data_IF_181822841127
#
_entry.id   IF_181822841127
#
_cell.length_a   1.000
_cell.length_b   1.000
_cell.length_c   1.000
_cell.angle_alpha   90.00
_cell.angle_beta   90.00
_cell.angle_gamma   90.00
#
_symmetry.space_group_name_H-M   'P 1'
#
loop_
_entity.id
_entity.type
_entity.pdbx_description
1 polymer ?
#
# COMPACT_ATOMS: atom_id res chain seq x y z
N UNK A 1 59.29 20.41 11.05
CA UNK A 1 57.71 20.67 10.91
C UNK A 1 56.66 20.77 9.69
N UNK A 2 56.69 19.24 9.15
CA UNK A 2 55.91 18.76 8.25
C UNK A 2 55.03 17.58 8.28
N UNK A 3 55.19 17.07 9.33
CA UNK A 3 54.46 16.12 9.96
C UNK A 3 53.57 15.98 10.82
N UNK A 4 52.97 17.22 11.33
CA UNK A 4 52.01 17.83 12.32
C UNK A 4 50.77 17.63 11.40
N UNK A 5 50.49 18.44 10.33
CA UNK A 5 49.11 18.41 9.90
C UNK A 5 48.53 17.37 9.02
N UNK A 6 49.03 15.82 8.66
CA UNK A 6 48.63 14.59 8.42
C UNK A 6 47.74 13.72 9.44
N UNK A 7 47.76 14.08 10.72
CA UNK A 7 46.86 13.44 11.90
C UNK A 7 45.62 14.28 11.72
N UNK A 8 45.29 16.00 11.31
CA UNK A 8 44.30 16.56 11.66
C UNK A 8 43.27 16.36 10.13
N UNK A 9 43.57 15.67 9.13
CA UNK A 9 42.69 15.35 8.02
C UNK A 9 41.86 14.29 8.30
N UNK A 10 42.90 13.17 9.10
CA UNK A 10 42.09 11.81 9.12
C UNK A 10 40.93 12.03 9.98
N UNK A 11 40.95 13.05 11.28
CA UNK A 11 39.92 13.20 12.45
C UNK A 11 38.81 13.35 11.93
N UNK A 12 38.84 13.89 10.87
CA UNK A 12 37.10 14.78 10.30
C UNK A 12 36.66 13.82 9.08
N UNK A 13 37.31 12.69 8.88
CA UNK A 13 36.60 11.76 8.00
C UNK A 13 36.22 11.01 9.22
N UNK A 14 36.25 10.59 10.03
CA UNK A 14 35.89 9.55 10.98
C UNK A 14 34.36 10.05 11.54
N UNK A 15 34.35 11.42 11.70
CA UNK A 15 33.26 11.66 11.88
C UNK A 15 31.80 11.41 11.33
N UNK A 16 32.19 11.71 10.31
CA UNK A 16 31.06 12.01 8.98
C UNK A 16 30.73 10.29 9.08
N UNK A 17 31.17 9.36 8.45
CA UNK A 17 30.97 7.82 8.64
C UNK A 17 30.45 7.55 9.33
N UNK A 18 30.08 7.67 10.91
CA UNK A 18 29.09 7.18 11.67
C UNK A 18 27.47 8.00 11.03
N UNK A 19 27.81 8.89 10.85
CA UNK A 19 26.26 9.71 10.85
C UNK A 19 25.31 9.19 9.52
N UNK A 20 26.59 8.48 8.30
CA UNK A 20 25.82 8.27 6.81
C UNK A 20 25.06 6.95 7.82
N UNK A 21 25.59 6.14 8.26
CA UNK A 21 25.57 4.22 8.61
C UNK A 21 23.99 4.47 9.19
N UNK A 22 23.87 5.83 10.06
CA UNK A 22 22.58 5.85 11.09
C UNK A 22 21.51 6.16 10.47
N UNK A 23 21.77 7.30 9.15
CA UNK A 23 21.04 7.50 8.46
C UNK A 23 20.41 6.78 7.47
N UNK A 24 20.74 5.64 7.03
CA UNK A 24 20.69 4.87 5.79
C UNK A 24 19.79 3.65 6.59
N UNK A 25 20.09 3.13 8.24
CA UNK A 25 19.32 2.11 8.24
C UNK A 25 17.81 2.53 9.20
N UNK A 26 17.62 3.97 9.17
CA UNK A 26 16.49 4.46 9.39
C UNK A 26 15.16 4.49 8.14
N UNK A 27 16.28 5.24 6.82
CA UNK A 27 15.71 5.53 5.69
C UNK A 27 15.42 3.81 5.39
N UNK A 28 16.39 2.76 5.58
CA UNK A 28 15.47 1.10 5.05
C UNK A 28 14.64 0.75 5.95
N UNK A 29 14.43 1.18 7.03
CA UNK A 29 13.26 0.93 7.31
C UNK A 29 12.15 1.45 6.84
N UNK A 30 11.82 3.00 6.68
CA UNK A 30 11.26 3.24 5.97
C UNK A 30 10.55 2.84 5.27
N UNK A 31 11.50 2.59 3.94
CA UNK A 31 11.72 1.56 3.06
C UNK A 31 10.74 0.53 2.78
N UNK A 32 11.33 -0.75 4.29
CA UNK A 32 10.49 -1.65 4.16
C UNK A 32 9.14 -1.38 4.53
N UNK A 33 9.15 -0.67 5.29
CA UNK A 33 6.88 -0.06 5.58
C UNK A 33 6.81 -0.32 4.31
N UNK A 34 7.10 1.06 2.81
CA UNK A 34 6.69 1.58 2.11
C UNK A 34 6.51 0.28 1.09
N UNK A 35 7.58 -0.59 0.91
CA UNK A 35 7.42 -1.65 0.24
C UNK A 35 6.43 -2.87 0.48
N UNK A 36 6.39 -3.27 1.88
CA UNK A 36 5.19 -3.85 3.02
C UNK A 36 4.20 -3.72 2.77
N UNK A 37 3.77 -2.92 2.99
CA UNK A 37 2.31 -1.86 2.98
C UNK A 37 2.08 -1.95 1.61
N UNK A 38 2.67 -1.65 0.56
CA UNK A 38 2.61 -1.60 -0.96
C UNK A 38 2.53 -3.10 -1.69
N UNK A 39 2.87 -4.21 -1.14
CA UNK A 39 2.89 -5.12 -1.30
C UNK A 39 1.32 -6.14 -0.72
N UNK A 40 1.61 -5.36 0.26
CA UNK A 40 0.02 -6.09 1.01
C UNK A 40 -1.13 -5.38 0.20
N UNK A 41 -1.58 -4.30 -0.13
CA UNK A 41 -2.67 -3.90 -0.82
C UNK A 41 -2.99 -4.99 -2.09
N UNK A 42 -4.26 -5.20 -1.98
CA UNK A 42 -4.54 -6.45 -3.11
C UNK A 42 -4.99 -5.60 -4.13
N UNK A 43 -5.62 -4.13 -4.72
CA UNK A 43 -5.43 -3.92 -5.76
C UNK A 43 -4.18 -3.93 -7.33
N UNK A 44 -4.72 -4.16 -7.91
CA UNK A 44 -4.11 -4.23 -9.17
C UNK A 44 -3.61 -2.56 -10.27
N UNK A 45 -4.51 -2.10 -9.76
CA UNK A 45 -4.94 -0.31 -9.82
C UNK A 45 -3.75 0.22 -9.39
N UNK A 46 -2.85 1.58 -9.85
CA UNK A 46 -2.18 2.62 -9.10
C UNK A 46 -3.35 3.19 -8.46
N UNK A 47 -3.02 3.51 -7.67
CA UNK A 47 -4.27 4.46 -6.07
C UNK A 47 -3.29 5.78 -5.87
N UNK A 48 -4.20 6.71 -5.22
CA UNK A 48 -4.24 7.81 -4.87
C UNK A 48 -4.09 7.41 -2.94
N UNK A 49 -2.85 8.19 -2.83
CA UNK A 49 -2.24 7.94 -0.87
C UNK A 49 -2.43 8.78 -0.47
N UNK A 50 -2.93 9.24 0.73
CA UNK A 50 -3.35 10.60 1.56
C UNK A 50 -1.68 9.61 2.49
N UNK A 51 -0.39 10.66 2.97
CA UNK A 51 -0.16 10.17 4.01
C UNK A 51 0.27 10.89 5.17
N UNK A 52 -0.30 10.70 6.45
CA UNK A 52 -1.02 11.50 7.52
C UNK A 52 -0.28 11.33 8.43
N UNK A 53 -0.64 11.60 9.83
CA UNK A 53 0.91 11.97 10.56
C UNK A 53 1.05 10.36 11.29
N UNK A 54 2.39 10.70 11.50
CA UNK A 54 3.37 9.56 12.46
C UNK A 54 3.45 9.93 13.85
N UNK A 55 3.15 9.53 14.87
CA UNK A 55 2.75 10.16 16.32
C UNK A 55 3.36 9.15 17.16
N UNK A 56 4.07 9.92 18.42
CA UNK A 56 4.51 8.90 19.08
C UNK A 56 3.42 7.98 19.91
N UNK A 57 3.76 7.21 21.01
CA UNK A 57 2.99 6.49 22.14
C UNK A 57 1.94 7.48 22.90
N UNK A 58 2.41 8.70 23.46
CA UNK A 58 2.26 9.84 23.64
C UNK A 58 1.30 10.79 22.92
N UNK A 59 1.09 10.03 21.63
CA UNK A 59 0.06 10.79 20.77
C UNK A 59 1.30 12.48 20.04
N UNK A 60 2.42 12.77 20.58
CA UNK A 60 2.86 13.46 20.28
C UNK A 60 3.34 14.17 18.69
N UNK A 61 3.62 14.67 18.18
CA UNK A 61 3.81 15.13 17.07
C UNK A 61 5.20 15.80 16.90
N UNK A 62 6.28 15.06 16.24
CA UNK A 62 7.83 15.54 16.55
C UNK A 62 8.40 15.72 14.77
N UNK A 63 9.58 16.17 14.91
CA UNK A 63 10.33 16.69 13.46
C UNK A 63 10.57 14.91 12.81
N UNK A 64 10.06 14.18 13.94
CA UNK A 64 10.27 12.52 13.54
C UNK A 64 8.98 12.05 12.08
N UNK A 65 7.98 12.74 12.55
CA UNK A 65 6.89 12.96 11.53
C UNK A 65 7.32 13.10 10.08
N UNK A 66 7.79 14.59 10.05
CA UNK A 66 7.73 15.07 8.90
C UNK A 66 9.04 14.60 8.16
N UNK A 67 9.93 13.76 8.57
CA UNK A 67 11.26 13.16 8.00
C UNK A 67 10.53 12.01 7.21
N UNK A 68 9.71 11.18 8.21
CA UNK A 68 8.91 9.71 7.85
C UNK A 68 8.08 9.86 6.53
N UNK A 69 7.34 11.54 6.79
CA UNK A 69 6.57 11.81 5.53
C UNK A 69 7.37 11.42 4.39
N UNK A 70 8.22 12.51 4.47
CA UNK A 70 9.18 12.88 3.09
C UNK A 70 9.80 11.56 2.62
N UNK A 71 10.58 10.43 3.54
CA UNK A 71 11.07 9.21 3.18
C UNK A 71 9.98 8.30 2.51
N UNK A 72 8.84 8.53 3.00
CA UNK A 72 7.83 7.29 2.42
C UNK A 72 6.82 8.51 0.95
N UNK A 73 7.09 9.79 1.31
CA UNK A 73 6.88 10.28 -0.18
C UNK A 73 7.62 9.93 -1.81
N UNK A 74 8.97 10.21 -0.78
CA UNK A 74 10.05 9.71 -1.59
C UNK A 74 10.09 8.21 -2.25
N UNK A 75 9.99 7.11 -1.39
CA UNK A 75 9.77 5.80 -1.97
C UNK A 75 8.56 5.66 -2.76
N UNK A 76 7.70 6.37 -2.59
CA UNK A 76 6.33 5.93 -3.34
C UNK A 76 6.57 6.90 -4.59
N UNK A 77 7.89 7.90 -4.93
CA UNK A 77 7.56 8.69 -6.15
C UNK A 77 7.50 7.59 -7.15
N UNK A 78 7.95 6.75 -7.40
CA UNK A 78 8.24 5.81 -8.31
C UNK A 78 7.50 4.39 -8.44
N UNK A 79 6.75 4.55 -7.23
CA UNK A 79 5.56 3.54 -7.73
C UNK A 79 4.71 2.91 -8.14
N UNK A 80 4.85 2.10 -8.91
CA UNK A 80 3.57 1.51 -9.87
C UNK A 80 2.17 1.46 -9.02
N UNK A 81 2.31 1.38 -7.46
CA UNK A 81 0.82 1.20 -7.45
C UNK A 81 0.40 2.34 -6.33
N UNK A 82 1.12 3.10 -6.05
CA UNK A 82 0.86 4.11 -4.91
C UNK A 82 1.45 5.56 -5.70
N UNK A 83 0.00 6.75 -5.73
CA UNK A 83 0.61 7.75 -6.33
C UNK A 83 0.31 9.11 -4.82
N UNK A 84 1.22 9.78 -4.30
CA UNK A 84 1.32 10.32 -3.32
C UNK A 84 0.72 11.67 -3.40
N UNK A 85 -0.27 12.09 -3.01
CA UNK A 85 -1.11 13.29 -3.02
C UNK A 85 0.00 14.24 -2.21
N UNK A 86 -0.62 15.48 -2.73
CA UNK A 86 0.78 16.31 -2.56
C UNK A 86 0.54 16.57 -0.41
N UNK A 87 2.23 16.60 -0.22
CA UNK A 87 2.29 16.24 1.43
C UNK A 87 1.50 17.86 2.03
N UNK A 88 2.49 18.90 1.13
CA UNK A 88 1.54 19.85 1.93
C UNK A 88 0.54 20.48 1.89
N UNK A 89 -0.12 19.98 0.99
CA UNK A 89 -2.07 20.43 0.78
C UNK A 89 -2.78 19.00 1.88
N UNK A 90 -2.21 18.02 1.89
CA UNK A 90 -2.55 17.06 3.41
C UNK A 90 -2.40 17.41 4.35
N UNK A 91 -1.18 18.02 4.71
CA UNK A 91 -0.85 18.39 6.44
C UNK A 91 -1.60 19.97 6.71
N UNK A 92 -1.99 20.57 5.30
CA UNK A 92 -2.91 21.77 5.69
C UNK A 92 -4.46 21.47 6.30
N UNK A 93 -4.89 20.39 5.39
CA UNK A 93 -6.34 19.70 5.62
C UNK A 93 -6.14 18.74 6.95
N UNK A 94 -5.32 18.30 7.25
CA UNK A 94 -5.01 17.40 8.52
C UNK A 94 -5.33 18.70 9.87
N UNK A 95 -4.54 20.05 9.77
CA UNK A 95 -4.54 20.80 10.80
C UNK A 95 -5.95 21.24 10.40
N UNK A 96 -6.75 21.89 9.43
CA UNK A 96 -7.84 22.38 9.87
C UNK A 96 -8.66 21.46 9.52
N UNK A 97 -9.02 20.12 9.67
CA UNK A 97 -9.84 19.68 9.99
C UNK A 97 -9.76 19.08 11.50
N UNK A 98 -8.66 18.93 12.09
CA UNK A 98 -8.36 18.64 13.37
C UNK A 98 -8.46 17.21 13.50
N UNK A 99 -8.18 16.79 12.64
CA UNK A 99 -7.57 15.01 12.03
C UNK A 99 -6.20 14.50 13.29
N UNK A 100 -6.24 13.72 14.10
CA UNK A 100 -5.72 12.91 15.31
C UNK A 100 -5.61 11.36 15.11
N UNK A 101 -4.79 11.08 15.61
CA UNK A 101 -4.82 9.58 15.69
C UNK A 101 -5.09 8.92 16.93
N UNK A 102 -6.16 9.32 17.48
CA UNK A 102 -6.45 8.93 18.60
C UNK A 102 -7.67 8.03 17.87
N UNK A 103 -8.36 9.33 16.52
CA UNK A 103 -10.05 8.84 15.91
C UNK A 103 -9.29 8.62 14.25
N UNK A 104 -8.09 7.90 14.33
CA UNK A 104 -7.45 7.36 13.04
C UNK A 104 -8.45 6.01 13.21
N UNK A 105 -8.82 5.06 14.70
CA UNK A 105 -9.82 4.03 13.89
C UNK A 105 -11.07 4.18 14.23
N UNK A 106 -11.23 5.18 13.85
CA UNK A 106 -13.35 5.21 13.68
C UNK A 106 -12.89 5.54 11.99
N UNK A 107 -13.67 4.63 11.71
CA UNK A 107 -13.68 4.67 9.81
C UNK A 107 -15.40 5.50 9.29
N UNK A 108 -15.97 5.92 10.33
CA UNK A 108 -16.63 7.30 9.93
C UNK A 108 -15.70 8.46 9.60
N UNK A 109 -15.07 8.40 10.66
CA UNK A 109 -13.55 10.02 10.84
C UNK A 109 -13.09 9.98 9.85
N UNK A 110 -12.45 8.75 8.88
CA UNK A 110 -11.39 8.85 7.99
C UNK A 110 -11.80 8.66 6.84
N UNK A 111 -13.61 8.18 6.77
CA UNK A 111 -14.56 8.61 5.60
C UNK A 111 -14.66 10.02 5.69
N UNK A 112 -15.17 10.68 6.53
CA UNK A 112 -15.11 12.48 6.42
C UNK A 112 -14.18 13.19 5.76
N UNK A 113 -12.94 12.24 6.88
CA UNK A 113 -11.83 13.21 6.37
C UNK A 113 -11.20 12.96 4.40
N UNK A 114 -11.86 12.00 4.17
CA UNK A 114 -11.49 11.15 2.85
C UNK A 114 -12.41 12.57 2.16
N UNK A 115 -14.03 12.23 2.10
CA UNK A 115 -14.50 13.39 2.02
C UNK A 115 -14.23 15.19 1.75
N UNK A 116 -13.41 15.39 3.03
CA UNK A 116 -12.81 16.47 3.56
C UNK A 116 -11.58 16.84 1.99
N UNK A 117 -11.08 15.95 1.83
CA UNK A 117 -10.01 15.87 1.00
C UNK A 117 -10.34 16.06 -0.38
N UNK A 118 -11.34 15.56 -0.59
CA UNK A 118 -12.20 15.55 -2.05
C UNK A 118 -12.79 16.85 -2.56
N UNK A 119 -12.82 17.38 -1.25
CA UNK A 119 -14.19 18.85 -1.21
C UNK A 119 -13.30 20.08 -1.68
N UNK A 120 -12.21 20.02 -0.57
CA UNK A 120 -10.74 20.65 -0.97
C UNK A 120 -10.11 20.51 -1.80
N UNK A 121 -9.67 19.93 -2.76
CA UNK A 121 -8.74 18.87 -3.67
C UNK A 121 -8.89 18.87 -4.65
N UNK A 122 -10.33 18.56 -5.11
CA UNK A 122 -10.65 17.35 -5.99
C UNK A 122 -10.27 15.78 -6.13
N UNK A 123 -9.21 15.33 -5.11
CA UNK A 123 -8.73 14.49 -5.30
C UNK A 123 -9.45 13.21 -4.25
N UNK A 124 -9.87 12.31 -4.98
CA UNK A 124 -9.99 10.92 -3.98
C UNK A 124 -9.44 10.28 -3.17
N UNK A 125 -8.85 10.34 -2.30
CA UNK A 125 -7.67 9.96 -1.85
C UNK A 125 -8.30 8.09 -1.78
N UNK A 126 -7.63 6.76 -2.56
CA UNK A 126 -8.21 5.77 -2.36
C UNK A 126 -7.30 5.25 -0.52
N UNK A 127 -6.59 5.87 -0.21
CA UNK A 127 -6.09 4.94 1.05
C UNK A 127 -5.76 6.17 2.07
N UNK A 128 -5.57 6.38 3.12
CA UNK A 128 -5.04 6.96 4.06
C UNK A 128 -3.69 6.18 4.44
N UNK A 129 -2.51 6.15 5.17
CA UNK A 129 -1.31 6.01 5.54
C UNK A 129 -1.24 7.10 6.92
N UNK A 130 -1.20 6.40 8.07
CA UNK A 130 -0.65 7.02 9.46
C UNK A 130 -0.04 6.08 10.00
N UNK A 131 0.60 6.28 11.46
CA UNK A 131 1.58 5.40 12.44
C UNK A 131 1.96 5.60 13.54
N UNK A 132 2.21 5.05 14.27
CA UNK A 132 2.90 5.14 15.69
C UNK A 132 4.46 5.37 15.70
N UNK A 133 5.40 6.41 16.87
CA UNK A 133 6.61 5.88 16.96
C UNK A 133 6.35 5.42 18.13
N UNK A 134 7.06 3.80 18.62
CA UNK A 134 7.61 4.00 20.06
C UNK A 134 8.97 3.68 19.94
N UNK A 135 9.43 4.67 21.04
CA UNK A 135 10.42 4.96 21.78
C UNK A 135 11.04 3.65 22.76
N UNK A 136 11.50 2.46 22.38
CA UNK A 136 11.75 1.90 23.54
C UNK A 136 13.45 1.80 24.15
N UNK A 137 13.69 3.15 24.13
CA UNK A 137 15.55 3.25 24.98
C UNK A 137 16.28 2.74 23.68
N UNK A 138 16.82 1.72 23.61
CA UNK A 138 17.79 0.82 22.82
C UNK A 138 17.32 1.14 21.39
N UNK A 139 15.41 0.61 21.36
CA UNK A 139 14.85 0.48 19.70
C UNK A 139 13.94 0.97 19.63
N UNK A 140 13.72 1.87 18.30
CA UNK A 140 12.78 2.17 17.84
C UNK A 140 12.01 1.11 17.41
N UNK A 141 10.47 1.64 17.47
CA UNK A 141 9.74 0.72 16.67
C UNK A 141 8.45 1.34 16.04
N UNK A 142 8.75 1.69 14.73
CA UNK A 142 8.05 2.15 13.48
C UNK A 142 6.51 1.34 12.80
N UNK A 143 5.24 1.64 13.39
CA UNK A 143 4.31 0.88 12.92
C UNK A 143 3.61 1.93 12.14
N UNK A 144 2.95 1.27 10.98
CA UNK A 144 2.24 2.30 9.60
C UNK A 144 1.23 1.42 9.65
N UNK A 145 -0.27 2.17 9.56
CA UNK A 145 -1.01 1.70 8.79
C UNK A 145 -1.55 2.40 7.46
N UNK A 146 -1.73 1.43 6.70
CA UNK A 146 -3.08 1.77 5.76
C UNK A 146 -4.44 1.08 5.99
N UNK A 147 -5.22 2.00 5.52
CA UNK A 147 -6.57 2.05 5.58
C UNK A 147 -7.18 2.19 4.39
N UNK A 148 -7.72 1.24 3.68
CA UNK A 148 -8.23 1.35 2.17
C UNK A 148 -9.61 1.70 2.31
N UNK A 149 -9.67 2.77 1.48
CA UNK A 149 -11.10 3.53 1.44
C UNK A 149 -12.33 2.27 1.15
N UNK A 150 -13.12 2.46 1.83
CA UNK A 150 -14.44 1.43 1.68
C UNK A 150 -14.45 -0.05 2.71
N UNK A 151 -12.61 -0.24 3.45
CA UNK A 151 -12.68 -1.40 3.77
C UNK A 151 -12.09 -0.70 5.45
N UNK A 152 -13.24 -1.57 6.32
CA UNK A 152 -13.29 -1.65 7.78
C UNK A 152 -11.87 -2.66 7.87
N UNK A 153 -10.50 -3.07 7.39
CA UNK A 153 -9.60 -3.56 7.96
C UNK A 153 -8.48 -2.94 7.52
N UNK A 154 -7.36 -2.24 8.46
CA UNK A 154 -6.59 -1.64 8.22
C UNK A 154 -5.01 -2.88 7.91
N UNK A 155 -4.36 -2.57 6.85
CA UNK A 155 -3.16 -2.75 6.59
C UNK A 155 -1.74 -2.36 7.61
N UNK A 156 -1.01 -3.93 8.31
CA UNK A 156 -0.13 -3.30 9.28
C UNK A 156 1.19 -3.51 8.67
N UNK A 157 2.12 -2.11 8.66
CA UNK A 157 3.49 -3.03 8.45
C UNK A 157 4.15 -2.38 10.14
N UNK A 158 5.09 -3.07 10.27
CA UNK A 158 6.25 -2.57 11.56
C UNK A 158 7.35 -2.89 11.67
N UNK A 159 8.57 -2.39 11.57
CA UNK A 159 9.48 -1.95 11.64
C UNK A 159 10.07 -1.64 13.03
N UNK A 160 11.50 -2.23 13.14
CA UNK A 160 12.24 -2.40 14.26
C UNK A 160 13.52 -1.87 13.84
N UNK A 161 14.42 -1.31 14.70
CA UNK A 161 15.64 -0.47 14.59
C UNK A 161 16.36 0.27 15.71
N UNK A 162 17.43 0.17 15.74
CA UNK A 162 18.20 0.68 16.53
C UNK A 162 17.68 1.97 17.12
N UNK A 163 17.46 2.12 17.88
CA UNK A 163 18.13 3.95 18.19
C UNK A 163 19.03 4.46 18.24
N UNK A 164 19.31 5.83 17.36
CA UNK A 164 20.68 6.33 16.64
C UNK A 164 20.20 8.06 17.40
N UNK A 165 21.47 8.26 17.49
CA UNK A 165 21.72 10.09 17.77
C UNK A 165 20.61 10.71 16.76
N UNK A 166 20.38 10.24 15.35
CA UNK A 166 19.53 10.82 14.72
C UNK A 166 18.06 10.81 14.88
N UNK A 167 17.89 9.32 15.73
CA UNK A 167 16.31 9.10 15.82
C UNK A 167 16.16 9.79 16.88
N UNK A 168 17.01 10.26 18.19
CA UNK A 168 17.29 11.15 19.39
C UNK A 168 16.55 12.45 19.21
N UNK A 169 18.03 12.74 18.00
CA UNK A 169 17.14 14.19 17.48
C UNK A 169 15.67 14.63 17.16
N UNK A 170 15.17 13.41 16.24
CA UNK A 170 14.01 13.64 15.41
C UNK A 170 13.08 13.42 16.37
N UNK A 171 13.46 12.86 17.86
CA UNK A 171 12.51 12.63 18.29
C UNK A 171 12.36 13.88 19.30
N UNK A 172 13.33 14.86 19.48
CA UNK A 172 13.12 15.90 20.13
C UNK A 172 13.99 15.32 22.15
N UNK A 173 14.76 14.39 22.11
CA UNK A 173 15.53 13.97 22.71
C UNK A 173 16.78 14.62 23.08
N UNK A 174 17.34 14.70 24.63
CA UNK A 174 18.89 14.88 24.18
C UNK A 174 19.65 13.72 23.71
N UNK A 175 20.80 14.02 22.81
CA UNK A 175 21.32 13.17 22.03
C UNK A 175 22.64 12.42 23.37
N UNK A 176 22.53 11.42 22.95
CA UNK A 176 23.37 10.52 23.88
C UNK A 176 24.82 10.43 23.59
N UNK A 177 25.47 10.62 24.19
CA UNK A 177 26.65 10.59 24.11
C UNK A 177 27.00 9.07 23.94
N UNK A 178 27.41 8.86 22.85
CA UNK A 178 28.28 7.76 22.65
C UNK A 178 28.95 7.04 23.68
N UNK A 179 28.75 6.15 24.45
CA UNK A 179 30.03 5.31 25.21
C UNK A 179 30.72 4.42 23.98
N UNK A 180 31.96 4.65 23.46
CA UNK A 180 32.84 4.45 22.89
C UNK A 180 33.00 3.06 23.06
N UNK A 181 32.85 1.98 23.27
CA UNK A 181 33.57 0.67 23.51
C UNK A 181 34.49 0.73 22.96
N UNK A 182 36.01 0.42 24.07
CA UNK A 182 37.21 0.59 23.49
C UNK A 182 37.61 -0.85 22.65
N UNK A 183 37.55 -0.47 21.52
CA UNK A 183 37.39 -1.57 20.26
C UNK A 183 39.31 -1.91 20.68
N UNK A 184 39.20 -3.04 20.79
CA UNK A 184 40.51 -4.26 21.17
C UNK A 184 40.94 -4.35 19.45
N UNK A 185 42.06 -3.59 19.23
CA UNK A 185 42.51 -4.34 18.25
C UNK A 185 43.85 -5.39 18.03
N UNK A 186 43.12 -6.31 17.93
CA UNK A 186 43.68 -7.38 17.47
C UNK A 186 44.71 -7.43 16.38
N UNK A 187 46.13 -6.89 16.92
CA UNK A 187 47.27 -6.82 15.89
C UNK A 187 47.39 -8.29 15.37
N UNK A 188 46.66 -9.14 14.23
CA UNK A 188 47.42 -10.29 13.88
C UNK A 188 48.72 -9.92 13.06
N UNK A 189 49.99 -10.48 13.73
CA UNK A 189 51.41 -10.25 12.49
C UNK A 189 51.46 -11.06 11.76
N UNK A 190 51.29 -11.30 10.60
CA UNK A 190 51.94 -12.13 9.49
C UNK A 190 52.91 -12.83 9.44
N UNK A 191 53.04 -14.34 10.35
CA UNK A 191 54.50 -14.79 10.11
C UNK A 191 54.50 -15.10 8.17
N UNK A 192 55.38 -14.74 7.46
CA UNK A 192 55.26 -15.50 6.04
C UNK A 192 56.16 -16.48 6.01
N UNK A 193 55.35 -17.10 5.78
CA UNK A 193 56.03 -19.07 5.84
C UNK A 193 55.43 -18.91 4.69
N UNK A 194 57.27 -19.12 3.28
CA UNK A 194 56.90 -19.37 2.24
C UNK A 194 56.91 -20.88 2.21
N UNK A 195 55.72 -21.10 1.01
CA UNK A 195 55.71 -22.45 0.89
C UNK A 195 56.22 -22.67 -0.83
N UNK A 196 56.76 -23.88 -1.21
CA UNK A 196 56.91 -24.43 -2.35
C UNK A 196 55.96 -23.98 -3.42
N UNK A 197 55.93 -23.60 -4.50
CA UNK A 197 55.03 -23.33 -5.93
C UNK A 197 54.93 -24.77 -6.64
N UNK A 198 53.89 -25.85 -6.93
CA UNK A 198 54.07 -26.58 -7.73
C UNK A 198 53.15 -26.19 -8.86
N UNK A 199 53.73 -26.01 -10.21
CA UNK A 199 52.84 -25.89 -10.86
C UNK A 199 51.73 -27.04 -11.44
N UNK A 200 50.71 -26.80 -11.87
CA UNK A 200 49.95 -27.79 -12.55
C UNK A 200 49.32 -26.93 -13.88
N UNK A 201 49.52 -27.90 -14.74
CA UNK A 201 48.99 -26.72 -16.23
C UNK A 201 47.74 -27.24 -16.59
N UNK A 202 46.72 -26.47 -16.69
CA UNK A 202 45.20 -26.94 -16.99
C UNK A 202 44.71 -26.48 -18.32
N UNK A 203 44.41 -27.47 -19.19
CA UNK A 203 44.01 -27.56 -20.60
C UNK A 203 42.25 -26.91 -20.68
N UNK A 204 42.76 -25.84 -22.13
CA UNK A 204 41.83 -25.20 -22.19
C UNK A 204 40.69 -26.01 -23.14
N UNK A 205 39.27 -26.84 -22.97
CA UNK A 205 38.13 -27.13 -23.55
C UNK A 205 37.26 -25.62 -24.58
N UNK A 206 37.50 -25.91 -25.59
CA UNK A 206 36.79 -25.16 -26.26
C UNK A 206 35.42 -25.68 -26.18
N UNK A 207 34.88 -24.52 -26.06
CA UNK A 207 32.70 -25.05 -25.62
C UNK A 207 32.62 -24.45 -26.86
N UNK A 208 32.22 -24.37 -27.40
CA UNK A 208 30.78 -24.81 -28.93
C UNK A 208 29.93 -23.80 -28.29
N UNK A 209 29.63 -22.59 -28.53
CA UNK A 209 28.23 -21.68 -28.73
C UNK A 209 27.46 -21.91 -29.31
N UNK A 210 26.32 -22.78 -29.41
CA UNK A 210 25.14 -22.91 -30.26
C UNK A 210 24.08 -21.87 -30.06
N UNK A 211 24.04 -20.92 -31.27
CA UNK A 211 22.79 -19.41 -30.98
C UNK A 211 21.95 -19.76 -31.64
N UNK A 212 20.88 -20.29 -31.16
CA UNK A 212 19.36 -20.14 -31.35
C UNK A 212 18.85 -19.07 -32.07
N UNK A 213 18.19 -19.14 -33.40
CA UNK A 213 17.93 -17.84 -33.87
C UNK A 213 16.22 -17.55 -33.81
N UNK A 214 15.96 -16.87 -32.67
CA UNK A 214 14.46 -16.51 -32.34
C UNK A 214 13.74 -15.86 -33.47
N UNK A 215 12.71 -16.27 -34.53
CA UNK A 215 11.80 -15.84 -35.36
C UNK A 215 11.03 -15.24 -35.15
N UNK A 216 10.72 -13.95 -34.59
CA UNK A 216 9.81 -13.14 -33.58
C UNK A 216 8.77 -13.11 -34.87
N UNK A 217 7.37 -13.63 -34.87
CA UNK A 217 6.01 -14.05 -35.53
C UNK A 217 5.54 -12.66 -34.79
N UNK A 218 4.69 -12.00 -35.74
CA UNK A 218 4.39 -10.75 -35.18
C UNK A 218 3.03 -11.34 -34.39
N UNK A 219 2.45 -10.86 -33.31
CA UNK A 219 1.84 -11.10 -32.29
C UNK A 219 0.90 -10.01 -32.68
N UNK A 220 -0.58 -10.31 -33.16
CA UNK A 220 -1.55 -9.35 -33.20
C UNK A 220 -1.96 -9.39 -32.03
N UNK A 221 -1.34 -7.53 -31.32
CA UNK A 221 -2.39 -7.30 -30.18
C UNK A 221 -3.83 -6.97 -30.40
N UNK A 222 -4.88 -8.08 -30.81
CA UNK A 222 -6.46 -7.92 -30.74
C UNK A 222 -6.23 -6.97 -29.15
N UNK A 223 -6.36 -5.69 -29.35
CA UNK A 223 -6.84 -4.94 -28.36
C UNK A 223 -8.36 -5.50 -27.53
N UNK A 224 -8.01 -5.83 -26.05
CA UNK A 224 -9.50 -6.38 -25.44
C UNK A 224 -10.65 -5.60 -25.59
N UNK A 225 -11.74 -6.59 -25.91
CA UNK A 225 -12.98 -5.06 -26.16
C UNK A 225 -13.22 -5.39 -24.88
N UNK A 226 -13.00 -4.18 -23.88
CA UNK A 226 -13.61 -4.05 -22.38
C UNK A 226 -15.14 -3.55 -22.52
N UNK A 227 -15.84 -4.88 -22.44
CA UNK A 227 -16.90 -4.84 -22.46
C UNK A 227 -17.46 -3.97 -20.62
N UNK A 228 -18.12 -3.12 -21.29
CA UNK A 228 -18.64 -2.29 -19.81
C UNK A 228 -20.26 -2.67 -19.60
N UNK A 229 -20.13 -3.61 -18.55
CA UNK A 229 -21.63 -3.58 -18.23
C UNK A 229 -22.24 -2.13 -17.24
N UNK A 230 -23.42 -1.75 -17.70
CA UNK A 230 -23.67 -0.26 -17.05
C UNK A 230 -25.37 -0.52 -16.99
N UNK A 231 -25.92 0.07 -15.72
CA UNK A 231 -27.21 -0.06 -15.59
C UNK A 231 -27.51 0.95 -14.48
N UNK A 232 -28.97 1.12 -14.69
CA UNK A 232 -29.50 2.18 -13.53
C UNK A 232 -30.59 1.65 -12.84
N UNK A 233 -30.46 1.84 -11.35
CA UNK A 233 -31.61 1.82 -10.92
C UNK A 233 -31.99 3.10 -9.75
N UNK A 234 -33.28 3.61 -9.94
CA UNK A 234 -33.47 4.77 -9.37
C UNK A 234 -32.37 5.96 -9.99
N UNK A 235 -31.67 6.77 -8.92
CA UNK A 235 -30.96 7.79 -8.66
C UNK A 235 -29.17 7.02 -9.23
N UNK A 236 -28.88 6.08 -9.17
CA UNK A 236 -28.00 5.75 -9.10
C UNK A 236 -27.09 5.13 -10.39
N UNK A 237 -26.82 5.40 -11.05
CA UNK A 237 -25.95 4.44 -12.00
C UNK A 237 -24.86 3.66 -11.52
N UNK A 238 -25.34 2.34 -11.88
CA UNK A 238 -23.40 1.34 -11.58
C UNK A 238 -23.13 0.64 -12.97
N UNK A 239 -21.76 0.56 -12.77
CA UNK A 239 -20.61 0.41 -13.39
C UNK A 239 -19.80 -1.01 -13.40
N UNK A 240 -20.05 -2.16 -13.67
CA UNK A 240 -19.17 -3.66 -13.15
C UNK A 240 -17.99 -3.09 -14.09
N UNK A 241 -16.86 -3.05 -13.61
CA UNK A 241 -15.71 -2.31 -13.35
C UNK A 241 -14.73 -3.76 -13.96
N UNK A 242 -14.79 -4.58 -13.17
CA UNK A 242 -14.32 -5.81 -13.55
C UNK A 242 -14.75 -7.40 -12.67
N UNK A 243 -14.99 -8.33 -13.25
CA UNK A 243 -15.11 -9.48 -12.23
C UNK A 243 -13.68 -10.70 -12.38
N UNK A 244 -12.92 -10.72 -11.42
CA UNK A 244 -11.88 -11.39 -11.69
C UNK A 244 -11.52 -12.49 -10.48
N UNK A 245 -11.35 -13.94 -10.26
CA UNK A 245 -10.30 -14.19 -8.69
C UNK A 245 -9.97 -13.84 -8.32
N UNK A 246 -9.83 -14.08 -6.95
CA UNK A 246 -9.06 -13.56 -5.79
C UNK A 246 -8.81 -14.74 -5.09
N UNK A 247 -7.85 -15.29 -5.07
CA UNK A 247 -7.65 -16.06 -4.32
C UNK A 247 -8.70 -17.48 -4.51
N UNK A 248 -9.38 -18.04 -3.58
CA UNK A 248 -10.79 -19.02 -3.64
C UNK A 248 -12.04 -18.21 -4.28
N UNK A 249 -11.73 -17.27 -4.69
CA UNK A 249 -13.25 -16.32 -4.88
C UNK A 249 -13.41 -15.32 -5.95
N UNK A 250 -14.69 -15.24 -6.18
CA UNK A 250 -15.16 -14.36 -7.35
C UNK A 250 -15.37 -12.66 -6.40
N UNK A 251 -14.19 -11.88 -6.99
CA UNK A 251 -14.26 -10.43 -6.61
C UNK A 251 -15.42 -9.77 -7.90
N UNK A 252 -16.09 -9.18 -7.81
CA UNK A 252 -17.00 -8.17 -8.97
C UNK A 252 -16.50 -6.55 -7.69
N UNK A 253 -15.83 -5.98 -8.99
CA UNK A 253 -15.48 -4.46 -8.66
C UNK A 253 -16.48 -3.74 -9.46
N UNK A 254 -17.65 -2.82 -8.80
CA UNK A 254 -18.39 -2.10 -9.06
C UNK A 254 -18.44 -0.44 -8.34
N UNK A 255 -18.45 0.37 -9.39
CA UNK A 255 -18.32 1.78 -9.51
C UNK A 255 -20.09 2.18 -9.10
N UNK A 256 -20.24 2.94 -8.15
CA UNK A 256 -21.81 3.87 -8.20
C UNK A 256 -21.75 4.83 -8.20
N UNK A 257 -22.47 5.80 -8.94
CA UNK A 257 -22.72 7.26 -9.05
C UNK A 257 -24.07 7.75 -8.79
N UNK A 258 -24.09 8.49 -7.52
CA UNK A 258 -25.55 8.95 -6.88
C UNK A 258 -25.47 10.33 -7.71
N UNK A 259 -27.02 10.76 -8.36
CA UNK A 259 -27.11 11.95 -9.12
C UNK A 259 -27.78 12.80 -8.04
N UNK A 260 -28.04 12.44 -6.64
CA UNK A 260 -29.10 13.03 -5.97
C UNK A 260 -28.22 13.87 -4.47
N UNK A 261 -28.46 14.63 -3.88
CA UNK A 261 -27.41 15.28 -2.76
C UNK A 261 -27.62 14.20 -1.24
N UNK A 262 -28.83 13.64 -1.37
CA UNK A 262 -28.59 12.53 -0.05
C UNK A 262 -28.97 11.00 -0.44
N UNK A 263 -28.15 10.48 -1.10
CA UNK A 263 -28.02 8.69 -1.91
C UNK A 263 -27.49 7.69 -0.82
N UNK A 264 -29.11 6.43 -0.24
CA UNK A 264 -27.83 5.95 0.72
C UNK A 264 -28.42 4.30 0.05
N UNK A 265 -27.40 3.46 0.19
CA UNK A 265 -27.36 2.35 -0.26
C UNK A 265 -27.30 1.34 1.12
N UNK A 266 -27.77 1.04 1.67
CA UNK A 266 -28.40 0.10 2.66
C UNK A 266 -28.25 -1.46 2.35
N UNK A 267 -28.21 -2.05 1.75
CA UNK A 267 -27.31 -3.19 1.47
C UNK A 267 -27.34 -3.49 -0.61
N UNK A 268 -26.66 -5.02 -0.26
CA UNK A 268 -26.76 -5.05 -1.92
C UNK A 268 -26.53 -6.57 -1.75
N UNK A 269 -26.95 -7.27 -2.03
CA UNK A 269 -27.09 -9.21 -2.45
C UNK A 269 -27.01 -9.03 -3.61
N UNK A 270 -26.36 -10.45 -4.40
CA UNK A 270 -25.86 -10.71 -5.43
C UNK A 270 -26.07 -12.00 -5.37
N UNK A 271 -26.51 -13.13 -6.86
CA UNK A 271 -26.83 -14.11 -7.33
C UNK A 271 -26.17 -14.36 -8.34
N UNK A 272 -25.65 -15.14 -9.02
CA UNK A 272 -24.85 -15.55 -10.41
C UNK A 272 -25.39 -16.94 -10.56
N UNK A 273 -25.59 -17.42 -12.26
CA UNK A 273 -25.93 -18.35 -12.49
C UNK A 273 -24.58 -18.81 -13.67
N UNK A 274 -23.93 -19.96 -13.30
CA UNK A 274 -22.81 -20.45 -14.78
C UNK A 274 -23.74 -21.22 -15.92
N UNK A 275 -22.90 -21.38 -16.88
CA UNK A 275 -22.94 -21.63 -17.88
C UNK A 275 -23.84 -22.99 -17.37
N UNK A 276 -23.46 -23.82 -16.83
CA UNK A 276 -24.01 -25.07 -16.36
C UNK A 276 -25.22 -25.34 -15.78
N UNK A 277 -25.53 -23.96 -15.23
CA UNK A 277 -26.89 -23.16 -14.19
C UNK A 277 -27.03 -23.66 -12.50
N UNK A 278 -25.65 -23.58 -12.33
CA UNK A 278 -25.65 -23.74 -10.83
C UNK A 278 -25.81 -22.32 -10.60
N UNK A 279 -26.28 -22.15 -9.15
CA UNK A 279 -26.48 -21.02 -9.05
C UNK A 279 -25.64 -20.70 -7.22
N UNK A 280 -24.85 -19.19 -7.71
CA UNK A 280 -23.79 -19.04 -6.05
C UNK A 280 -24.74 -17.76 -5.89
N UNK A 281 -24.52 -16.96 -4.22
CA UNK A 281 -25.04 -16.39 -3.49
C UNK A 281 -23.63 -15.65 -3.11
N UNK A 282 -24.17 -14.24 -3.23
CA UNK A 282 -23.06 -13.37 -2.36
C UNK A 282 -23.24 -13.79 -0.91
N UNK A 283 -24.28 -13.04 -0.68
CA UNK A 283 -25.34 -12.64 0.97
C UNK A 283 -24.70 -11.42 0.82
N UNK A 284 -25.36 -11.10 2.12
CA UNK A 284 -25.27 -9.36 2.52
C UNK A 284 -24.12 -9.00 3.28
N UNK A 285 -23.18 -9.97 4.07
CA UNK A 285 -22.13 -9.92 4.83
C UNK A 285 -20.89 -9.54 4.30
N UNK A 286 -20.69 -10.25 2.68
CA UNK A 286 -19.48 -9.88 2.17
C UNK A 286 -19.64 -8.55 0.93
N UNK A 287 -20.33 -7.75 0.95
CA UNK A 287 -20.48 -6.76 0.25
C UNK A 287 -19.90 -5.14 0.90
N UNK A 288 -19.00 -4.77 0.11
CA UNK A 288 -18.43 -3.60 0.57
C UNK A 288 -19.65 -2.03 0.61
N UNK A 289 -20.49 -2.24 -0.23
CA UNK A 289 -21.61 -1.89 -0.43
C UNK A 289 -22.80 -0.95 0.83
N UNK A 290 -22.21 -2.13 1.59
CA UNK A 290 -23.54 -1.76 2.79
C UNK A 290 -23.51 -0.98 3.93
N UNK A 291 -24.55 -0.40 4.06
CA UNK A 291 -24.67 0.71 5.32
C UNK A 291 -23.68 2.00 4.42
N UNK A 292 -23.96 2.15 3.23
CA UNK A 292 -23.11 3.24 2.28
C UNK A 292 -24.06 4.31 2.03
N UNK A 293 -23.53 5.98 2.54
CA UNK A 293 -23.74 7.14 1.77
C UNK A 293 -23.14 7.24 0.66
N UNK A 294 -24.03 8.18 -0.29
CA UNK A 294 -23.72 7.98 -1.48
C UNK A 294 -23.90 9.64 -1.59
N UNK A 295 -22.72 10.06 -2.16
CA UNK A 295 -22.46 11.65 -2.39
C UNK A 295 -22.72 12.22 -4.10
N UNK A 296 -23.44 13.09 -4.46
CA UNK A 296 -23.79 13.25 -5.17
C UNK A 296 -22.72 14.06 -6.14
N UNK A 297 -22.63 13.34 -7.33
CA UNK A 297 -21.59 13.06 -8.27
C UNK A 297 -20.06 12.62 -7.92
N UNK A 298 -19.76 11.75 -6.48
CA UNK A 298 -19.00 11.27 -6.35
C UNK A 298 -19.00 9.57 -6.44
N UNK A 299 -18.00 8.82 -7.57
CA UNK A 299 -18.11 7.36 -7.63
C UNK A 299 -17.90 6.99 -6.21
N UNK A 300 -18.32 6.02 -5.39
CA UNK A 300 -18.16 5.10 -4.73
C UNK A 300 -17.47 3.84 -5.45
N UNK A 301 -16.93 3.20 -5.16
CA UNK A 301 -15.76 1.94 -5.76
C UNK A 301 -16.79 0.89 -3.85
N UNK A 302 -17.58 -0.31 -4.96
CA UNK A 302 -17.71 -1.09 -3.97
C UNK A 302 -16.95 -2.32 -4.67
N UNK A 303 -17.08 -3.49 -3.76
CA UNK A 303 -16.74 -4.69 -4.14
C UNK A 303 -17.31 -6.35 -3.43
N UNK A 304 -18.12 -6.86 -4.50
CA UNK A 304 -19.33 -7.94 -3.98
C UNK A 304 -18.54 -9.06 -4.19
N UNK A 305 -18.42 -9.92 -2.97
CA UNK A 305 -17.31 -11.25 -3.17
C UNK A 305 -18.20 -12.85 -3.18
N UNK A 306 -18.24 -13.46 -3.98
CA UNK A 306 -18.90 -14.66 -3.48
C UNK A 306 -17.67 -16.01 -3.40
N UNK A 307 -18.15 -16.52 -2.06
CA UNK A 307 -17.04 -17.80 -1.08
C UNK A 307 -17.89 -18.59 -1.34
N UNK A 308 -17.55 -19.51 -2.49
CA UNK A 308 -17.95 -21.13 -2.55
C UNK A 308 -16.98 -21.11 -2.90
N UNK A 309 -16.56 -23.39 -2.71
CA UNK A 309 -15.12 -23.88 -2.84
C UNK A 309 -15.64 -24.14 -4.40
N UNK A 310 -16.76 -23.96 -4.61
CA UNK A 310 -17.21 -24.72 -6.40
C UNK A 310 -16.98 -23.55 -6.93
N UNK A 311 -16.74 -21.60 -6.79
CA UNK A 311 -16.80 -21.09 -7.99
C UNK A 311 -15.26 -21.23 -8.77
N UNK A 312 -14.40 -21.57 -7.95
CA UNK A 312 -12.86 -21.79 -8.13
C UNK A 312 -12.72 -22.24 -9.71
N UNK A 313 -13.87 -22.91 -10.80
CA UNK A 313 -14.23 -23.56 -11.94
C UNK A 313 -14.87 -22.72 -12.45
N UNK A 314 -15.57 -21.40 -12.21
CA UNK A 314 -16.33 -20.77 -13.04
C UNK A 314 -15.38 -20.20 -13.42
N UNK A 315 -15.48 -19.53 -15.40
CA UNK A 315 -15.36 -18.57 -15.97
C UNK A 315 -15.95 -17.34 -16.66
N UNK A 316 -17.30 -17.83 -16.29
CA UNK A 316 -17.99 -16.66 -17.32
C UNK A 316 -19.54 -16.46 -16.07
N UNK A 317 -20.09 -15.83 -16.00
CA UNK A 317 -21.77 -15.56 -15.75
C UNK A 317 -22.28 -14.93 -16.80
N UNK A 318 -23.72 -16.48 -17.01
CA UNK A 318 -24.24 -16.43 -17.99
C UNK A 318 -25.05 -15.47 -17.56
N UNK A 319 -25.53 -15.33 -16.35
CA UNK A 319 -26.66 -14.16 -15.41
C UNK A 319 -26.37 -13.86 -14.59
N UNK A 320 -26.19 -12.58 -13.81
CA UNK A 320 -25.98 -12.40 -12.98
C UNK A 320 -26.72 -10.80 -12.08
N UNK A 321 -27.41 -11.34 -11.13
CA UNK A 321 -28.43 -10.61 -10.35
C UNK A 321 -28.09 -9.32 -9.36
N UNK A 322 -28.22 -8.27 -8.88
CA UNK A 322 -28.01 -7.37 -8.11
C UNK A 322 -28.87 -7.11 -7.54
N UNK A 323 -29.54 -6.93 -6.44
CA UNK A 323 -30.64 -6.16 -5.63
C UNK A 323 -30.21 -5.54 -4.79
N UNK A 324 -30.50 -4.29 -4.56
CA UNK A 324 -30.07 -3.29 -4.08
C UNK A 324 -30.92 -2.39 -3.36
N UNK A 325 -30.71 -2.39 -1.54
CA UNK A 325 -32.03 -1.86 -0.58
C UNK A 325 -31.77 -0.68 -0.27
N UNK A 326 -32.55 -0.19 0.05
CA UNK A 326 -32.72 1.12 0.50
C UNK A 326 -32.56 1.55 2.09
N UNK A 327 -33.63 0.38 2.80
CA UNK A 327 -33.35 -0.14 3.72
C UNK A 327 -33.39 -1.39 4.70
N UNK A 328 -33.14 -1.76 5.92
CA UNK A 328 -33.02 -2.90 6.05
C UNK A 328 -33.70 -3.86 6.02
N UNK A 329 -33.55 -4.72 4.66
CA UNK A 329 -34.74 -5.58 4.22
C UNK A 329 -36.06 -6.09 3.98
N UNK A 330 -36.49 -4.77 3.85
CA UNK A 330 -37.71 -3.95 4.16
C UNK A 330 -38.27 -3.24 2.89
N UNK A 331 -37.13 -2.20 1.67
CA UNK A 331 -37.72 -2.00 0.94
C UNK A 331 -36.26 -1.78 0.01
N UNK A 332 -36.76 -2.85 -1.27
CA UNK A 332 -35.85 -3.13 -2.87
C UNK A 332 -35.64 -1.74 -3.46
N UNK A 333 -34.67 -0.98 -3.80
CA UNK A 333 -34.34 -0.14 -4.68
C UNK A 333 -34.69 -0.53 -6.25
N UNK A 334 -34.18 -2.01 -6.76
CA UNK A 334 -34.24 -2.84 -7.57
C UNK A 334 -33.69 -3.86 -7.83
N UNK A 335 -33.78 -4.39 -9.10
CA UNK A 335 -32.11 -5.59 -9.32
C UNK A 335 -31.75 -5.07 -10.53
N UNK A 336 -30.68 -5.39 -10.73
CA UNK A 336 -30.00 -5.23 -11.85
C UNK A 336 -29.76 -6.84 -12.91
N UNK A 337 -29.82 -6.83 -13.78
CA UNK A 337 -29.08 -8.12 -14.37
C UNK A 337 -28.18 -7.46 -15.61
N UNK A 338 -27.20 -8.58 -15.86
CA UNK A 338 -26.15 -8.63 -16.42
C UNK A 338 -25.98 -10.34 -17.13
N UNK A 339 -25.61 -10.45 -18.30
CA UNK A 339 -25.49 -11.66 -18.82
C UNK A 339 -24.26 -11.25 -19.39
N UNK A 340 -23.76 -12.91 -19.53
CA UNK A 340 -22.44 -13.12 -20.27
C UNK A 340 -21.04 -12.82 -20.34
N UNK A 341 -21.08 -12.07 -18.51
CA UNK A 341 -20.15 -12.11 -17.99
C UNK A 341 -18.65 -12.49 -17.74
N UNK A 342 -17.58 -12.79 -18.44
CA UNK A 342 -16.35 -13.32 -18.34
C UNK A 342 -15.97 -12.74 -16.84
N UNK A 343 -15.45 -14.05 -16.42
CA UNK A 343 -14.86 -13.98 -14.88
C UNK A 343 -12.86 -14.38 -15.48
N UNK A 344 -12.50 -13.11 -15.10
CA UNK A 344 -10.83 -13.11 -15.11
C UNK A 344 -10.33 -13.95 -14.15
N UNK A 345 -9.11 -14.79 -14.78
CA UNK A 345 -7.90 -15.26 -13.50
C UNK A 345 -7.37 -14.20 -13.05
#
# INVERSE_FOLDING_TARGET
MKRLVIFFIVSLFAFNVSNAQEQDDLTLAIKNIAKDLESKHSGANKIKVAILQFRTKDNKLTKFNDFIQDELSLAYKNSTRFEVIDQNAINDLIQSYGWTNDKARSFEHNEDFGKFIFDQLGYVANALIYGQIADNEETITLTAYLIPNGINRNIVSIEKFKSSALTDKLLGKPVREDKVEPKVVYVEKEVIVEKPVIVEKEVIVEKVVEKEVIVERPVTVTKPVTTTFKSKIGDYNFEIVSVMFTGNKIAINIIVQNDVEDGYIYGVDARFFDPEGNEFNSGLSFNTLRDRKLIKGIPLRGVINFENKEVARVTEMQALEINVYKSFGSEMLGTMRFYDIPVTK
#
